data_IF_703949050640
#
_entry.id   IF_703949050640
#
_cell.length_a   1.000
_cell.length_b   1.000
_cell.length_c   1.000
_cell.angle_alpha   90.00
_cell.angle_beta   90.00
_cell.angle_gamma   90.00
#
_symmetry.space_group_name_H-M   'P 1'
#
loop_
_entity.id
_entity.type
_entity.pdbx_description
1 polymer ?
#
# COMPACT_ATOMS: atom_id res chain seq x y z
N UNK A 1 -25.48 -2.06 26.37
CA UNK A 1 -25.76 -2.18 25.67
C UNK A 1 -24.79 -3.06 24.52
N UNK A 2 -25.35 -4.37 23.82
CA UNK A 2 -24.36 -5.07 23.13
C UNK A 2 -24.11 -3.99 21.61
N UNK A 3 -22.16 -4.40 21.70
CA UNK A 3 -21.87 -3.43 20.25
C UNK A 3 -20.99 -4.80 19.79
N UNK A 4 -20.46 -4.51 18.63
CA UNK A 4 -19.30 -5.11 17.82
C UNK A 4 -18.00 -4.35 17.76
N UNK A 5 -17.43 -5.31 18.09
CA UNK A 5 -15.63 -4.92 18.03
C UNK A 5 -14.84 -5.69 17.16
N UNK A 6 -13.31 -5.62 16.53
CA UNK A 6 -12.89 -6.57 16.05
C UNK A 6 -11.74 -7.23 17.16
N UNK A 7 -11.60 -8.41 17.49
CA UNK A 7 -10.20 -8.84 18.10
C UNK A 7 -9.61 -9.90 17.23
N UNK A 8 -8.06 -9.31 17.37
CA UNK A 8 -6.71 -10.23 16.76
C UNK A 8 -6.16 -11.24 17.98
N UNK A 9 -6.15 -12.49 17.37
CA UNK A 9 -5.53 -13.60 18.61
C UNK A 9 -4.76 -14.33 17.70
N UNK A 10 -3.79 -14.74 18.49
CA UNK A 10 -3.10 -16.20 17.80
C UNK A 10 -3.40 -17.37 18.09
N UNK A 11 -3.90 -18.52 16.82
CA UNK A 11 -4.60 -19.37 17.20
C UNK A 11 -3.59 -20.37 16.77
N UNK A 12 -3.48 -21.75 17.91
CA UNK A 12 -2.21 -22.55 17.25
C UNK A 12 -3.05 -23.43 16.05
N UNK A 13 -2.85 -23.41 15.13
CA UNK A 13 -3.05 -24.26 13.66
C UNK A 13 -2.58 -25.69 14.25
N UNK A 14 -3.14 -26.92 14.48
CA UNK A 14 -2.87 -27.97 15.44
C UNK A 14 -2.18 -28.78 13.90
N UNK A 15 -2.86 -28.74 12.20
CA UNK A 15 -2.57 -29.61 11.30
C UNK A 15 -0.89 -28.99 10.91
N UNK A 16 -1.04 -27.76 10.87
CA UNK A 16 0.14 -26.93 10.49
C UNK A 16 1.21 -26.59 11.57
N UNK A 17 1.04 -27.25 12.61
CA UNK A 17 1.58 -27.34 14.16
C UNK A 17 2.64 -25.84 14.25
N UNK A 18 1.93 -24.78 14.05
CA UNK A 18 2.09 -23.21 14.05
C UNK A 18 1.31 -22.19 14.57
N UNK A 19 1.21 -21.05 15.22
CA UNK A 19 0.97 -20.30 15.87
C UNK A 19 0.24 -19.12 14.21
N UNK A 20 -0.58 -19.07 14.13
CA UNK A 20 -1.64 -18.24 13.03
C UNK A 20 -1.96 -16.56 13.68
N UNK A 21 -2.09 -15.64 13.13
CA UNK A 21 -2.73 -14.43 13.43
C UNK A 21 -4.01 -14.30 12.78
N UNK A 22 -5.09 -14.41 13.24
CA UNK A 22 -5.98 -14.13 13.18
C UNK A 22 -7.36 -13.15 13.68
N UNK A 23 -8.05 -12.35 13.08
CA UNK A 23 -9.22 -11.36 13.08
C UNK A 23 -10.66 -12.22 13.57
N UNK A 24 -11.45 -11.61 14.61
CA UNK A 24 -12.39 -12.05 14.71
C UNK A 24 -13.49 -10.84 15.30
N UNK A 25 -14.27 -11.01 15.00
CA UNK A 25 -15.40 -9.82 14.61
C UNK A 25 -16.10 -10.69 15.79
N UNK A 26 -16.00 -9.92 17.37
CA UNK A 26 -17.09 -10.53 18.25
C UNK A 26 -18.30 -9.29 18.95
N UNK A 27 -19.26 -9.96 19.46
CA UNK A 27 -20.30 -8.94 20.35
C UNK A 27 -19.51 -8.93 21.85
N UNK A 28 -19.53 -7.77 22.69
CA UNK A 28 -19.43 -7.93 23.57
C UNK A 28 -20.22 -6.88 24.45
N UNK A 29 -20.70 -6.50 25.56
CA UNK A 29 -21.72 -6.45 26.56
C UNK A 29 -21.05 -4.92 26.93
N UNK A 30 -21.07 -3.81 26.50
CA UNK A 30 -20.51 -2.10 27.38
C UNK A 30 -20.40 -2.82 28.76
N UNK A 31 -21.21 -3.25 29.32
CA UNK A 31 -21.43 -3.32 31.02
C UNK A 31 -20.07 -4.59 31.31
N UNK A 32 -19.65 -5.20 30.19
CA UNK A 32 -18.62 -6.33 30.56
C UNK A 32 -17.95 -6.34 29.30
N UNK A 33 -17.03 -5.39 29.09
CA UNK A 33 -16.49 -5.34 27.90
C UNK A 33 -15.39 -6.43 27.60
N UNK A 34 -14.85 -7.54 28.48
CA UNK A 34 -13.87 -8.23 28.50
C UNK A 34 -14.74 -9.55 27.56
N UNK A 35 -15.76 -9.50 28.57
CA UNK A 35 -16.42 -10.90 27.72
C UNK A 35 -16.78 -10.72 26.00
N UNK A 36 -16.25 -11.41 25.27
CA UNK A 36 -15.83 -11.63 24.04
C UNK A 36 -16.80 -12.72 23.34
N UNK A 37 -18.16 -12.56 22.68
CA UNK A 37 -18.74 -13.56 22.20
C UNK A 37 -18.21 -13.36 20.52
N UNK A 38 -17.68 -14.30 19.94
CA UNK A 38 -17.29 -14.45 18.71
C UNK A 38 -18.79 -14.22 17.44
N UNK A 39 -18.99 -13.66 16.81
CA UNK A 39 -19.94 -13.40 15.58
C UNK A 39 -19.63 -13.78 14.41
N UNK A 40 -20.88 -14.36 14.20
CA UNK A 40 -21.46 -15.00 12.48
C UNK A 40 -20.56 -14.05 11.05
N UNK A 41 -20.28 -12.59 11.59
CA UNK A 41 -20.07 -12.01 10.62
C UNK A 41 -18.03 -11.96 10.94
N UNK A 42 -17.21 -12.92 11.91
CA UNK A 42 -16.27 -13.86 11.71
C UNK A 42 -16.12 -14.58 10.01
N UNK A 43 -16.84 -15.00 9.88
CA UNK A 43 -16.91 -16.13 8.57
C UNK A 43 -17.15 -15.42 7.11
N UNK A 44 -17.62 -13.76 7.21
CA UNK A 44 -17.52 -12.83 6.15
C UNK A 44 -16.07 -12.29 6.16
N UNK A 45 -15.41 -11.84 6.82
CA UNK A 45 -13.93 -11.39 7.07
C UNK A 45 -12.98 -12.66 6.63
N UNK A 46 -13.34 -14.27 6.85
CA UNK A 46 -12.25 -15.14 6.46
C UNK A 46 -13.22 -15.39 4.98
N UNK A 47 -14.01 -15.25 4.48
CA UNK A 47 -14.67 -15.63 2.98
C UNK A 47 -13.79 -15.21 2.11
N UNK A 48 -13.74 -13.82 2.59
CA UNK A 48 -13.03 -12.41 1.58
C UNK A 48 -11.57 -12.14 1.38
N UNK A 49 -10.65 -12.88 2.52
CA UNK A 49 -9.71 -12.83 2.87
C UNK A 49 -8.86 -13.31 3.83
N UNK A 50 -7.84 -14.23 3.49
CA UNK A 50 -6.99 -15.02 4.69
C UNK A 50 -5.65 -13.96 4.89
N UNK A 51 -5.95 -12.65 4.61
CA UNK A 51 -4.32 -11.81 4.88
C UNK A 51 -5.36 -11.37 6.08
N UNK A 52 -4.56 -10.93 7.39
CA UNK A 52 -4.82 -10.40 8.77
C UNK A 52 -4.91 -9.21 8.26
N UNK A 53 -4.17 -8.24 7.30
CA UNK A 53 -4.46 -6.83 7.03
C UNK A 53 -5.66 -6.34 6.57
N UNK A 54 -6.34 -7.89 5.48
CA UNK A 54 -7.37 -6.92 4.58
C UNK A 54 -8.86 -7.42 5.35
N UNK A 55 -8.32 -8.76 6.01
CA UNK A 55 -9.63 -9.08 7.03
C UNK A 55 -9.86 -7.97 8.28
N UNK A 56 -8.87 -7.26 9.02
CA UNK A 56 -8.58 -6.08 9.95
C UNK A 56 -9.34 -4.84 8.62
N UNK A 57 -9.28 -4.61 7.22
CA UNK A 57 -9.38 -3.60 6.67
C UNK A 57 -11.56 -4.04 6.61
N UNK A 58 -11.79 -5.12 5.99
CA UNK A 58 -13.21 -5.41 5.90
C UNK A 58 -13.92 -5.21 7.48
N UNK A 59 -13.40 -5.39 8.31
CA UNK A 59 -13.78 -5.37 9.82
C UNK A 59 -13.98 -3.65 10.47
N UNK A 60 -13.12 -3.53 9.81
CA UNK A 60 -13.29 -1.60 10.05
C UNK A 60 -14.11 -1.05 9.14
N UNK A 61 -14.89 -1.21 8.40
CA UNK A 61 -15.85 -0.84 7.36
C UNK A 61 -16.97 -1.42 7.92
N UNK A 62 -17.38 -2.89 8.16
CA UNK A 62 -18.60 -3.14 8.48
C UNK A 62 -18.61 -2.85 9.92
N UNK A 63 -18.40 -2.82 11.11
CA UNK A 63 -18.31 -2.69 12.26
C UNK A 63 -18.77 -1.80 12.63
N UNK A 64 -18.84 -0.90 12.04
CA UNK A 64 -19.52 0.90 12.16
C UNK A 64 -20.86 0.87 12.04
N UNK A 65 -21.02 -0.03 10.67
CA UNK A 65 -22.51 -0.02 9.94
C UNK A 65 -23.36 -0.98 10.78
N UNK A 66 -22.89 -1.76 11.34
CA UNK A 66 -23.37 -2.85 12.22
C UNK A 66 -23.79 -2.28 13.62
N UNK A 67 -23.13 -1.74 14.12
CA UNK A 67 -23.25 -1.04 15.80
C UNK A 67 -24.34 0.44 15.84
N UNK A 68 -24.01 0.75 14.39
CA UNK A 68 -25.29 2.38 13.94
C UNK A 68 -26.48 1.21 14.26
N UNK A 69 -26.55 0.39 13.04
CA UNK A 69 -27.89 -0.20 12.92
C UNK A 69 -28.28 -0.71 14.36
N UNK A 70 -27.61 -1.77 15.53
CA UNK A 70 -28.01 -1.75 16.88
C UNK A 70 -28.45 0.02 16.94
N UNK A 71 -27.88 0.36 17.61
CA UNK A 71 -28.42 2.40 17.65
C UNK A 71 -29.37 2.56 17.11
N UNK A 72 -29.61 2.55 15.83
CA UNK A 72 -30.94 2.91 15.33
C UNK A 72 -32.29 2.00 15.88
N UNK A 73 -32.43 0.62 15.93
CA UNK A 73 -32.81 -0.71 16.36
C UNK A 73 -33.29 -0.03 18.01
N UNK A 74 -32.62 0.34 18.69
CA UNK A 74 -32.39 0.93 20.29
C UNK A 74 -33.65 1.96 20.17
N UNK A 75 -32.84 2.95 19.52
CA UNK A 75 -33.34 4.64 19.32
C UNK A 75 -35.00 4.28 18.44
N UNK A 76 -35.40 3.16 18.28
CA UNK A 76 -36.94 3.06 17.42
C UNK A 76 -36.96 4.06 16.01
N UNK A 77 -36.21 3.80 15.44
CA UNK A 77 -35.84 4.48 13.79
C UNK A 77 -36.81 3.88 12.74
N UNK A 78 -37.86 3.94 12.24
CA UNK A 78 -38.98 4.01 11.91
C UNK A 78 -38.32 2.94 10.99
N UNK A 79 -37.48 2.96 10.13
CA UNK A 79 -36.59 2.25 8.88
C UNK A 79 -36.21 1.01 9.60
N UNK A 80 -35.57 0.49 10.75
CA UNK A 80 -35.14 0.03 11.47
C UNK A 80 -36.16 -0.92 12.59
N UNK A 81 -36.92 -0.30 12.60
CA UNK A 81 -37.93 -0.91 13.62
C UNK A 81 -37.97 -2.70 13.32
N UNK A 82 -38.46 -3.07 12.13
CA UNK A 82 -38.34 -4.33 11.73
C UNK A 82 -37.26 -5.31 12.26
N UNK A 83 -36.21 -4.64 12.09
CA UNK A 83 -34.92 -5.29 12.47
C UNK A 83 -35.26 -5.84 14.01
N UNK A 84 -35.87 -4.89 14.81
CA UNK A 84 -36.19 -5.86 16.21
C UNK A 84 -36.82 -7.65 16.15
N UNK A 85 -37.41 -7.65 15.32
CA UNK A 85 -38.24 -9.04 14.74
C UNK A 85 -37.48 -9.63 14.04
N UNK A 86 -37.01 -9.54 13.08
CA UNK A 86 -36.37 -10.08 11.93
C UNK A 86 -34.74 -10.18 11.81
N UNK A 87 -34.28 -9.07 12.91
CA UNK A 87 -32.62 -9.30 13.39
C UNK A 87 -31.58 -9.27 12.27
N UNK A 88 -30.83 -9.61 12.07
CA UNK A 88 -29.65 -9.71 10.57
C UNK A 88 -30.76 -9.64 9.62
N UNK A 89 -31.37 -10.65 9.45
CA UNK A 89 -32.16 -11.66 8.07
C UNK A 89 -33.39 -9.99 7.63
N UNK A 90 -33.30 -9.54 8.37
CA UNK A 90 -34.28 -7.89 7.96
C UNK A 90 -33.15 -6.97 6.84
N UNK A 91 -31.65 -7.15 6.98
CA UNK A 91 -31.40 -6.16 6.86
C UNK A 91 -31.18 -6.01 4.98
N UNK A 92 -31.27 -4.74 4.52
CA UNK A 92 -31.47 -4.51 3.05
C UNK A 92 -30.98 -2.96 2.78
N UNK A 93 -30.92 -2.72 1.62
CA UNK A 93 -30.24 -1.25 1.04
C UNK A 93 -30.43 -0.21 1.45
N UNK A 94 -31.81 -0.34 2.12
CA UNK A 94 -32.61 1.43 2.51
C UNK A 94 -31.65 1.32 4.30
N UNK A 95 -31.13 0.24 4.94
CA UNK A 95 -30.61 0.64 6.07
C UNK A 95 -28.89 1.02 5.65
N UNK A 96 -28.27 0.54 4.08
CA UNK A 96 -27.07 0.64 4.19
C UNK A 96 -27.33 2.14 3.58
N UNK A 97 -28.07 2.63 2.77
CA UNK A 97 -28.23 4.14 2.30
C UNK A 97 -27.94 4.93 3.29
N UNK A 98 -29.09 4.38 4.37
CA UNK A 98 -29.02 5.50 5.70
C UNK A 98 -27.76 5.61 6.74
N UNK A 99 -26.99 4.44 6.67
CA UNK A 99 -25.67 4.28 7.41
C UNK A 99 -24.81 5.55 6.55
N UNK A 100 -24.80 5.43 4.75
CA UNK A 100 -23.95 5.67 4.10
C UNK A 100 -24.14 7.21 3.95
N UNK A 101 -25.18 7.74 4.02
CA UNK A 101 -25.68 9.01 4.63
C UNK A 101 -25.37 9.99 5.65
N UNK A 102 -25.29 8.62 6.77
CA UNK A 102 -24.88 9.48 8.12
C UNK A 102 -23.20 9.67 8.02
N UNK A 103 -22.54 8.76 7.31
CA UNK A 103 -21.19 8.82 7.54
C UNK A 103 -20.70 10.06 6.47
N UNK A 104 -21.65 10.47 5.50
CA UNK A 104 -20.96 10.93 4.09
C UNK A 104 -21.99 12.89 5.36
N UNK A 105 -23.13 12.61 5.57
CA UNK A 105 -23.02 14.06 5.99
C UNK A 105 -22.74 14.63 7.23
N UNK A 106 -22.15 13.59 8.05
CA UNK A 106 -21.61 13.90 9.66
C UNK A 106 -20.04 14.56 9.61
N UNK A 107 -20.04 15.93 9.64
CA UNK A 107 -18.45 16.71 9.61
C UNK A 107 -17.95 16.13 11.04
N UNK A 108 -17.99 15.56 11.70
CA UNK A 108 -17.18 14.89 12.93
C UNK A 108 -16.07 13.83 11.87
N UNK A 109 -16.62 13.41 11.16
CA UNK A 109 -16.31 12.04 10.47
C UNK A 109 -15.37 12.50 9.03
N UNK A 110 -15.17 13.67 8.49
CA UNK A 110 -14.67 14.34 7.62
C UNK A 110 -14.03 13.66 6.48
N UNK A 111 -15.04 12.25 6.13
CA UNK A 111 -14.78 10.92 5.31
C UNK A 111 -14.60 11.52 3.71
N UNK A 112 -13.29 11.32 2.95
CA UNK A 112 -13.13 11.44 1.22
C UNK A 112 -14.32 10.70 1.26
N UNK A 113 -14.63 10.38 -0.36
CA UNK A 113 -15.72 10.12 -1.53
C UNK A 113 -15.43 8.65 -1.74
N UNK A 114 -13.93 8.21 -2.06
CA UNK A 114 -13.56 7.38 -2.12
C UNK A 114 -13.09 6.44 -0.87
N UNK A 115 -13.32 7.00 0.53
CA UNK A 115 -13.26 5.79 1.87
C UNK A 115 -14.95 5.64 1.53
N UNK A 116 -15.83 6.65 1.75
CA UNK A 116 -17.40 6.02 1.27
C UNK A 116 -17.73 4.77 0.25
N UNK A 117 -17.39 5.16 -0.51
CA UNK A 117 -17.47 3.58 -2.08
C UNK A 117 -16.41 2.91 -1.12
N UNK A 118 -15.28 2.46 -0.83
CA UNK A 118 -14.90 1.47 -0.53
C UNK A 118 -15.55 1.12 1.25
N UNK A 119 -16.15 1.62 1.59
CA UNK A 119 -17.32 1.03 3.02
C UNK A 119 -18.39 0.82 2.45
N UNK A 120 -18.93 1.39 1.11
CA UNK A 120 -20.61 0.59 0.64
C UNK A 120 -19.81 -0.75 0.01
N UNK A 121 -18.69 -0.43 -0.68
CA UNK A 121 -18.57 -1.95 -1.52
C UNK A 121 -18.45 -2.85 -0.67
N UNK A 122 -18.17 -2.79 0.75
CA UNK A 122 -17.56 -3.86 1.62
C UNK A 122 -19.34 -4.30 2.54
N UNK A 123 -19.95 -2.92 2.59
CA UNK A 123 -21.22 -3.57 3.02
C UNK A 123 -22.08 -4.01 2.11
N UNK A 124 -21.82 -3.82 0.77
CA UNK A 124 -22.80 -4.55 -0.25
C UNK A 124 -21.95 -6.19 -0.01
N UNK A 125 -20.34 -5.89 0.41
CA UNK A 125 -20.46 -7.68 -0.01
C UNK A 125 -20.69 -8.47 0.87
N UNK A 126 -20.76 -7.74 2.58
CA UNK A 126 -21.37 -8.52 3.69
C UNK A 126 -23.29 -9.01 3.31
N UNK A 127 -24.05 -7.73 2.57
CA UNK A 127 -25.59 -8.45 2.12
C UNK A 127 -25.57 -9.82 1.05
N UNK A 128 -24.03 -9.50 0.29
CA UNK A 128 -24.52 -10.99 -0.27
C UNK A 128 -23.73 -11.87 0.31
N UNK A 129 -22.82 -12.01 1.21
CA UNK A 129 -22.36 -12.99 2.57
C UNK A 129 -23.48 -13.24 2.76
N UNK A 130 -24.43 -12.77 3.33
CA UNK A 130 -25.58 -12.86 4.19
C UNK A 130 -26.58 -13.75 3.23
N UNK A 131 -27.05 -13.27 2.34
CA UNK A 131 -27.70 -13.92 1.02
C UNK A 131 -27.05 -15.47 0.83
N UNK A 132 -25.73 -15.46 0.53
CA UNK A 132 -24.57 -17.15 -0.13
C UNK A 132 -25.46 -17.72 1.42
N UNK A 133 -25.32 -17.73 2.66
CA UNK A 133 -25.21 -18.21 3.77
C UNK A 133 -26.40 -18.46 3.99
N UNK A 134 -28.44 -18.11 3.77
CA UNK A 134 -29.13 -18.25 3.94
C UNK A 134 -29.22 -17.45 5.35
N UNK A 135 -28.64 -16.28 5.87
CA UNK A 135 -29.16 -15.23 7.08
C UNK A 135 -29.79 -14.44 6.60
N UNK A 136 -29.95 -14.16 5.06
CA UNK A 136 -30.78 -13.31 5.12
C UNK A 136 -32.03 -13.50 4.07
N UNK A 137 -33.09 -13.13 4.94
CA UNK A 137 -34.65 -13.50 3.88
C UNK A 137 -35.05 -12.70 3.07
N UNK A 138 -34.48 -11.47 3.36
CA UNK A 138 -35.47 -10.80 2.43
C UNK A 138 -34.40 -10.79 1.22
N UNK A 139 -34.71 -11.39 0.21
CA UNK A 139 -34.39 -11.62 -1.12
C UNK A 139 -34.46 -10.17 -2.35
N UNK A 140 -33.57 -9.46 -1.45
CA UNK A 140 -33.73 -8.22 -2.61
C UNK A 140 -32.50 -8.57 -3.57
N UNK A 141 -32.70 -9.03 -4.96
CA UNK A 141 -31.78 -9.37 -5.58
C UNK A 141 -31.31 -7.73 -5.85
N UNK A 142 -30.00 -7.99 -4.98
CA UNK A 142 -28.85 -6.61 -5.83
C UNK A 142 -28.76 -6.97 -7.31
N UNK A 143 -28.95 -5.86 -7.70
CA UNK A 143 -29.05 -5.95 -9.05
C UNK A 143 -27.64 -5.40 -9.45
N UNK A 144 -26.41 -6.05 -9.74
CA UNK A 144 -25.52 -5.36 -10.62
C UNK A 144 -25.69 -5.79 -11.82
N UNK A 145 -24.92 -4.45 -12.38
CA UNK A 145 -24.69 -4.73 -14.09
C UNK A 145 -23.39 -4.66 -13.78
N UNK A 146 -22.99 -5.74 -14.59
CA UNK A 146 -20.85 -5.89 -14.86
C UNK A 146 -20.89 -4.67 -16.03
N UNK A 147 -19.85 -3.77 -15.84
CA UNK A 147 -19.23 -3.07 -16.86
C UNK A 147 -18.31 -3.25 -18.03
N UNK A 148 -18.43 -3.60 -19.05
CA UNK A 148 -17.44 -4.41 -20.39
C UNK A 148 -16.40 -3.68 -19.84
N UNK A 149 -15.57 -3.85 -19.45
CA UNK A 149 -13.98 -3.45 -19.91
C UNK A 149 -14.00 -2.79 -21.31
N UNK A 150 -13.54 -1.89 -22.01
CA UNK A 150 -12.67 -1.10 -23.16
C UNK A 150 -12.11 -2.79 -24.21
N UNK A 151 -12.85 -2.99 -24.93
CA UNK A 151 -12.68 -4.08 -26.00
C UNK A 151 -10.55 -4.37 -26.69
N UNK A 152 -10.30 -3.43 -25.75
CA UNK A 152 -8.33 -3.40 -25.69
C UNK A 152 -7.57 -3.56 -24.85
N UNK A 153 -8.27 -4.38 -23.65
CA UNK A 153 -7.39 -4.65 -22.57
C UNK A 153 -7.80 -6.39 -22.47
N UNK A 154 -7.19 -7.20 -22.52
CA UNK A 154 -7.05 -8.82 -22.22
C UNK A 154 -7.62 -9.09 -20.84
N UNK A 155 -7.58 -8.18 -19.97
CA UNK A 155 -8.32 -8.40 -18.64
C UNK A 155 -9.59 -7.69 -18.74
N UNK A 156 -10.71 -8.55 -18.70
CA UNK A 156 -12.29 -8.28 -18.61
C UNK A 156 -12.10 -8.77 -16.90
N UNK A 157 -11.98 -7.69 -16.41
CA UNK A 157 -12.77 -7.48 -15.13
C UNK A 157 -13.70 -6.81 -14.91
N UNK A 158 -14.96 -7.55 -14.99
CA UNK A 158 -16.38 -7.09 -14.72
C UNK A 158 -16.27 -6.06 -13.55
N UNK A 159 -16.34 -5.12 -13.76
CA UNK A 159 -16.79 -3.71 -12.55
C UNK A 159 -18.05 -4.20 -12.20
N UNK A 160 -18.51 -4.31 -11.18
CA UNK A 160 -19.72 -4.51 -10.37
C UNK A 160 -20.15 -3.02 -9.76
N UNK A 161 -20.89 -2.59 -10.56
CA UNK A 161 -21.32 -1.52 -10.68
C UNK A 161 -22.29 -1.42 -9.03
N UNK A 162 -22.49 -0.14 -8.15
CA UNK A 162 -23.38 0.11 -7.01
C UNK A 162 -24.66 -0.18 -7.32
N UNK A 163 -25.76 -0.67 -6.47
CA UNK A 163 -26.55 -1.08 -6.68
C UNK A 163 -27.38 -0.10 -6.62
N UNK A 164 -27.01 1.10 -5.71
CA UNK A 164 -28.12 2.68 -5.72
C UNK A 164 -27.36 3.59 -6.70
N UNK A 165 -26.95 3.15 -7.96
CA UNK A 165 -27.28 3.91 -9.19
C UNK A 165 -27.97 3.52 -9.97
N UNK A 166 -28.90 2.52 -9.74
CA UNK A 166 -29.87 2.45 -10.29
C UNK A 166 -31.54 1.89 -9.61
N UNK A 167 -31.16 2.26 -8.52
CA UNK A 167 -32.30 2.32 -7.49
C UNK A 167 -32.63 3.55 -7.13
N UNK A 168 -33.97 3.89 -8.19
CA UNK A 168 -34.43 5.56 -7.83
C UNK A 168 -35.04 6.02 -6.92
N UNK A 169 -35.32 4.98 -6.17
CA UNK A 169 -35.90 5.84 -4.75
C UNK A 169 -34.51 5.52 -3.50
N UNK A 170 -33.33 5.50 -4.05
CA UNK A 170 -32.84 5.48 -2.89
C UNK A 170 -31.09 6.42 -3.41
N UNK A 171 -30.99 7.44 -2.78
CA UNK A 171 -29.98 8.63 -2.91
C UNK A 171 -29.27 8.58 -1.93
N UNK A 172 -27.70 8.72 -2.50
CA UNK A 172 -26.49 8.33 -1.40
C UNK A 172 -25.83 10.24 -1.65
N UNK A 173 -25.56 11.00 -0.90
CA UNK A 173 -25.16 12.03 -0.83
C UNK A 173 -23.32 11.83 -0.23
N UNK A 174 -22.95 11.12 -1.39
CA UNK A 174 -21.58 11.63 -1.13
C UNK A 174 -20.67 12.86 -0.82
N UNK A 175 -19.70 12.83 0.25
CA UNK A 175 -19.42 14.33 0.41
C UNK A 175 -18.41 14.50 -1.29
N UNK A 176 -19.04 15.75 -1.01
CA UNK A 176 -18.58 16.71 -2.25
C UNK A 176 -17.00 17.63 -1.47
N UNK A 177 -16.03 16.61 -1.93
CA UNK A 177 -14.81 17.15 -1.39
C UNK A 177 -14.18 18.10 -1.74
N UNK A 178 -14.46 19.41 -1.29
CA UNK A 178 -13.06 20.64 -1.76
C UNK A 178 -11.59 20.13 -0.62
N UNK A 179 -11.41 19.16 -0.98
CA UNK A 179 -10.42 18.62 -0.28
C UNK A 179 -8.95 19.04 -1.02
N UNK A 180 -8.53 20.15 -0.56
CA UNK A 180 -6.85 20.42 -0.91
C UNK A 180 -5.82 19.16 -0.80
N UNK A 181 -6.10 18.17 -1.63
CA UNK A 181 -5.27 17.30 -2.25
C UNK A 181 -3.91 17.54 -2.04
N UNK A 182 -2.59 17.97 -1.31
CA UNK A 182 -1.14 17.74 -1.86
C UNK A 182 -0.89 17.41 -2.71
N UNK A 183 -0.31 17.34 -4.03
CA UNK A 183 0.05 16.23 -4.93
C UNK A 183 1.08 15.63 -4.54
N UNK A 184 0.84 14.29 -4.79
CA UNK A 184 1.95 13.40 -4.68
C UNK A 184 3.20 13.25 -5.21
N UNK A 185 4.25 13.92 -4.46
CA UNK A 185 5.65 13.53 -5.36
C UNK A 185 5.92 12.38 -5.70
N UNK A 186 5.94 12.34 -7.10
CA UNK A 186 6.27 11.42 -7.65
C UNK A 186 7.76 10.66 -8.27
N UNK A 187 8.75 11.52 -8.05
CA UNK A 187 10.22 11.60 -8.19
C UNK A 187 11.04 12.98 -7.92
N UNK A 188 12.01 13.08 -7.57
CA UNK A 188 12.64 13.48 -7.38
C UNK A 188 14.17 13.67 -8.44
N UNK A 189 14.66 15.34 -8.65
CA UNK A 189 16.12 15.04 -9.46
C UNK A 189 17.11 14.04 -8.62
N UNK A 190 18.07 14.15 -9.35
CA UNK A 190 18.74 12.87 -9.33
C UNK A 190 19.97 13.65 -8.11
N UNK A 191 20.37 14.82 -8.46
CA UNK A 191 21.09 15.69 -7.11
C UNK A 191 20.98 15.55 -5.95
N UNK A 192 19.23 15.94 -6.11
CA UNK A 192 18.25 15.76 -4.92
C UNK A 192 18.37 14.34 -3.50
N UNK A 193 18.21 13.41 -4.53
CA UNK A 193 17.91 11.96 -3.99
C UNK A 193 18.88 11.40 -3.60
N UNK A 194 20.19 11.87 -4.32
CA UNK A 194 21.93 11.63 -3.86
C UNK A 194 21.80 12.44 -2.33
N UNK A 195 21.78 13.62 -2.38
CA UNK A 195 22.03 14.27 -1.20
C UNK A 195 21.06 13.61 -0.07
N UNK A 196 19.73 13.10 -0.34
CA UNK A 196 19.14 12.83 0.54
C UNK A 196 19.78 11.46 1.47
N UNK A 197 20.67 10.84 0.54
CA UNK A 197 20.93 9.29 0.71
C UNK A 197 22.19 9.52 1.57
N UNK A 198 22.91 10.69 1.31
CA UNK A 198 24.64 11.24 1.82
C UNK A 198 23.49 11.55 3.17
N UNK A 199 22.85 12.54 3.40
CA UNK A 199 22.31 12.82 4.49
C UNK A 199 22.16 11.92 5.92
N UNK A 200 21.28 11.00 4.91
CA UNK A 200 20.24 9.74 5.49
C UNK A 200 21.35 9.00 5.95
N UNK A 201 22.75 8.61 5.27
CA UNK A 201 24.12 7.90 5.75
C UNK A 201 24.49 8.16 6.80
N UNK A 202 24.53 9.93 6.79
CA UNK A 202 25.59 10.49 8.25
C UNK A 202 24.37 10.14 9.61
N UNK A 203 23.02 10.96 9.40
CA UNK A 203 22.45 11.18 10.58
C UNK A 203 21.30 10.00 10.91
N UNK A 204 20.94 9.35 9.94
CA UNK A 204 20.19 8.36 10.01
C UNK A 204 20.44 6.65 9.36
N UNK A 205 22.09 6.48 10.17
CA UNK A 205 22.28 5.55 9.58
C UNK A 205 21.74 4.57 9.49
N UNK A 206 20.62 3.64 10.34
CA UNK A 206 19.86 2.64 10.37
C UNK A 206 19.09 1.70 9.52
N UNK A 207 18.72 3.18 9.04
CA UNK A 207 17.68 3.59 7.73
C UNK A 207 18.28 3.22 6.45
N UNK A 208 19.22 4.27 6.25
CA UNK A 208 20.57 4.72 4.78
C UNK A 208 19.85 3.29 3.84
N UNK A 209 20.99 2.66 4.23
CA UNK A 209 20.46 1.52 3.31
C UNK A 209 19.33 0.95 2.84
N UNK A 210 18.51 0.91 3.69
CA UNK A 210 17.04 0.51 3.40
C UNK A 210 16.37 1.22 2.36
N UNK A 211 16.77 3.03 2.32
CA UNK A 211 16.78 3.90 1.28
C UNK A 211 16.99 3.11 -0.10
N UNK A 212 18.33 3.17 0.37
CA UNK A 212 18.81 3.42 -1.28
C UNK A 212 18.45 1.49 -2.14
N UNK A 213 18.26 0.67 -0.83
CA UNK A 213 17.66 -0.75 -1.73
C UNK A 213 16.13 -0.44 -2.19
N UNK A 214 15.11 0.40 -1.88
CA UNK A 214 13.82 0.90 -1.82
C UNK A 214 13.90 1.82 -3.57
N UNK A 215 15.13 3.09 -3.39
CA UNK A 215 16.01 3.00 -4.64
C UNK A 215 16.51 2.42 -5.90
N UNK A 216 16.97 1.61 -5.64
CA UNK A 216 17.56 0.71 -6.72
C UNK A 216 17.13 -0.63 -7.03
N UNK A 217 15.82 -0.84 -6.26
CA UNK A 217 14.79 -2.25 -6.22
C UNK A 217 14.03 -2.01 -6.94
N UNK A 218 13.34 -0.86 -6.49
CA UNK A 218 11.46 -0.12 -6.15
C UNK A 218 10.91 -1.26 -5.14
N UNK A 219 11.45 -1.79 -4.21
CA UNK A 219 10.86 -2.83 -3.02
C UNK A 219 9.72 -2.16 -2.17
N UNK A 220 8.76 -2.35 -1.55
CA UNK A 220 8.14 -1.46 -0.52
C UNK A 220 9.06 -1.99 0.95
N UNK A 221 8.37 -0.86 1.49
CA UNK A 221 9.07 -0.72 3.05
C UNK A 221 8.54 -1.91 3.86
N UNK A 222 7.61 -3.00 3.37
CA UNK A 222 7.17 -4.49 3.93
C UNK A 222 8.23 -5.05 3.44
N UNK A 223 8.29 -5.07 2.46
CA UNK A 223 9.33 -5.67 1.85
C UNK A 223 10.80 -5.93 2.23
N UNK A 224 11.53 -4.56 1.95
CA UNK A 224 12.65 -4.11 2.89
C UNK A 224 12.83 -4.61 4.45
N UNK A 225 11.60 -4.78 5.31
CA UNK A 225 11.75 -4.57 6.87
C UNK A 225 12.13 -6.53 7.31
N UNK A 226 11.36 -6.90 5.84
CA UNK A 226 11.71 -8.47 6.48
C UNK A 226 13.09 -9.23 5.63
N UNK A 227 13.85 -8.55 5.29
CA UNK A 227 14.92 -9.36 4.70
C UNK A 227 15.96 -9.54 5.76
N UNK A 228 16.55 -10.40 5.76
CA UNK A 228 17.73 -10.83 6.62
C UNK A 228 18.49 -10.69 5.89
N UNK A 229 20.25 -10.96 6.72
CA UNK A 229 21.44 -10.37 5.76
C UNK A 229 21.99 -11.76 4.67
N UNK A 230 21.06 -12.79 4.83
CA UNK A 230 21.53 -13.90 3.49
C UNK A 230 20.82 -13.61 2.74
N UNK A 231 19.71 -12.92 2.74
CA UNK A 231 18.87 -12.64 1.65
C UNK A 231 19.32 -11.53 0.71
N UNK A 232 20.40 -11.19 0.81
CA UNK A 232 21.24 -10.20 0.00
C UNK A 232 22.01 -11.18 -0.55
N UNK A 233 22.32 -11.00 -1.90
CA UNK A 233 23.48 -11.86 -2.24
C UNK A 233 23.87 -10.70 -3.72
N UNK A 234 25.04 -10.27 -3.16
CA UNK A 234 26.01 -9.43 -3.72
C UNK A 234 27.14 -10.09 -4.48
N UNK A 235 27.45 -10.17 -5.90
CA UNK A 235 28.22 -10.73 -6.52
C UNK A 235 29.32 -9.21 -6.81
N UNK A 236 30.16 -9.54 -6.10
CA UNK A 236 31.27 -8.12 -6.25
C UNK A 236 32.25 -8.32 -7.54
N UNK A 237 32.54 -9.59 -8.16
CA UNK A 237 33.06 -9.76 -9.60
C UNK A 237 31.92 -9.08 -10.66
N UNK A 238 30.93 -9.06 -10.95
CA UNK A 238 29.96 -8.22 -11.71
C UNK A 238 29.38 -7.13 -11.22
N UNK A 239 29.49 -6.70 -10.09
CA UNK A 239 29.10 -5.55 -8.92
C UNK A 239 28.09 -5.86 -9.04
N UNK A 240 27.16 -7.06 -9.02
CA UNK A 240 25.62 -7.37 -9.57
C UNK A 240 25.31 -7.43 -7.89
N UNK A 241 23.61 -6.66 -7.46
CA UNK A 241 22.91 -7.40 -6.76
C UNK A 241 21.41 -7.92 -6.91
N UNK A 242 21.31 -9.03 -6.19
CA UNK A 242 19.70 -9.00 -6.08
C UNK A 242 19.64 -9.38 -5.01
N UNK A 243 17.76 -9.73 -4.12
CA UNK A 243 17.61 -9.81 -3.09
C UNK A 243 16.26 -10.79 -3.22
N UNK A 244 16.06 -11.87 -2.02
CA UNK A 244 15.62 -12.43 -2.00
C UNK A 244 13.87 -12.30 -1.35
N UNK A 245 13.11 -11.54 -1.80
CA UNK A 245 12.01 -11.09 -0.60
C UNK A 245 11.31 -12.45 -0.71
N UNK A 246 11.08 -12.53 0.91
CA UNK A 246 9.63 -12.99 1.36
C UNK A 246 9.49 -12.33 2.78
N UNK A 247 7.95 -13.42 3.04
CA UNK A 247 7.72 -13.09 4.46
C UNK A 247 8.24 -13.57 5.62
N UNK A 248 9.27 -12.80 6.36
CA UNK A 248 9.46 -13.04 7.77
C UNK A 248 9.06 -12.68 8.69
N UNK A 249 8.11 -12.11 9.04
CA UNK A 249 7.17 -11.35 10.05
C UNK A 249 7.44 -12.40 11.39
N UNK A 250 7.23 -13.46 11.52
CA UNK A 250 6.86 -14.70 12.49
C UNK A 250 8.19 -14.90 12.91
N UNK A 251 9.58 -15.20 11.89
CA UNK A 251 10.70 -15.10 12.40
C UNK A 251 11.30 -13.86 13.13
N UNK A 252 10.85 -12.47 12.42
CA UNK A 252 12.00 -11.49 12.37
C UNK A 252 10.91 -10.48 13.83
N UNK A 253 9.88 -10.84 13.98
CA UNK A 253 8.91 -10.24 14.71
C UNK A 253 8.23 -11.18 16.13
N UNK A 254 8.52 -12.53 15.99
CA UNK A 254 7.81 -13.21 17.31
C UNK A 254 7.88 -12.44 18.64
N UNK A 255 6.84 -12.80 19.21
CA UNK A 255 6.40 -11.96 20.67
C UNK A 255 6.87 -10.73 20.68
N UNK A 256 7.02 -9.84 19.87
CA UNK A 256 6.73 -8.70 19.94
C UNK A 256 5.34 -8.05 20.41
N UNK A 257 4.54 -8.14 20.16
CA UNK A 257 3.03 -7.87 20.45
C UNK A 257 3.00 -6.60 19.83
N UNK A 258 3.39 -6.08 18.91
CA UNK A 258 3.60 -5.10 17.83
C UNK A 258 2.72 -5.21 16.24
N UNK A 259 1.83 -4.24 16.21
CA UNK A 259 1.17 -4.09 14.75
C UNK A 259 2.11 -4.28 13.64
N UNK A 260 1.80 -5.44 12.99
CA UNK A 260 2.77 -5.74 12.09
C UNK A 260 2.03 -5.69 10.33
N UNK A 261 1.17 -4.86 10.47
CA UNK A 261 0.18 -4.26 9.45
C UNK A 261 0.92 -3.81 7.98
N UNK A 262 2.02 -3.06 8.61
CA UNK A 262 2.85 -2.15 7.91
C UNK A 262 4.38 -3.12 7.34
N UNK A 263 4.37 -3.80 7.56
CA UNK A 263 5.59 -4.97 7.75
C UNK A 263 5.40 -6.22 6.43
N UNK A 264 3.95 -6.31 6.11
CA UNK A 264 3.71 -7.73 5.03
C UNK A 264 4.29 -7.55 4.38
N UNK A 265 4.69 -8.26 3.39
CA UNK A 265 5.29 -8.74 2.14
C UNK A 265 4.33 -9.34 1.11
N UNK A 266 3.66 -8.19 0.31
CA UNK A 266 2.64 -8.78 -0.42
C UNK A 266 2.73 -9.73 -1.44
N UNK A 267 4.15 -10.10 -2.28
CA UNK A 267 4.83 -10.80 -3.36
C UNK A 267 6.05 -11.25 -3.19
N UNK A 268 5.58 -12.51 -2.04
CA UNK A 268 6.97 -13.26 -2.06
C UNK A 268 7.56 -13.80 -3.63
N UNK A 269 8.69 -13.41 -3.83
CA UNK A 269 9.51 -13.31 -4.90
C UNK A 269 11.48 -14.09 -5.07
N UNK A 270 12.01 -14.73 -5.42
CA UNK A 270 13.46 -14.80 -5.74
C UNK A 270 14.21 -13.43 -6.52
N UNK A 271 15.79 -13.56 -6.17
CA UNK A 271 16.33 -12.88 -7.40
C UNK A 271 15.59 -11.13 -8.06
N UNK A 272 15.36 -10.88 -6.51
CA UNK A 272 14.30 -9.34 -7.20
C UNK A 272 16.21 -8.84 -7.55
N UNK A 273 15.48 -8.19 -8.86
CA UNK A 273 17.69 -7.26 -9.19
C UNK A 273 17.22 -5.91 -8.00
N UNK A 274 18.79 -5.72 -7.74
CA UNK A 274 19.09 -4.03 -7.65
C UNK A 274 20.16 -3.84 -8.05
N UNK A 275 19.39 -2.65 -9.56
CA UNK A 275 20.10 -1.60 -9.95
C UNK A 275 21.36 -1.16 -9.77
N UNK A 276 22.33 -0.35 -10.28
CA UNK A 276 23.50 -0.27 -9.34
C UNK A 276 22.92 1.50 -9.71
N UNK A 277 21.51 2.13 -9.57
CA UNK A 277 20.74 3.85 -9.46
C UNK A 277 21.91 4.19 -8.99
N UNK A 278 22.23 4.15 -7.68
CA UNK A 278 23.43 4.47 -6.38
C UNK A 278 24.95 4.17 -6.63
N UNK A 279 25.59 4.86 -7.28
CA UNK A 279 27.07 4.36 -7.54
C UNK A 279 27.68 3.68 -6.17
N UNK A 280 27.33 4.02 -5.00
CA UNK A 280 27.89 3.76 -3.98
C UNK A 280 27.50 2.82 -3.00
N UNK A 281 26.04 2.26 -3.63
CA UNK A 281 25.61 0.77 -3.38
C UNK A 281 26.60 -0.23 -2.58
N UNK A 282 27.33 -0.66 -3.11
CA UNK A 282 28.48 -1.81 -2.78
C UNK A 282 29.05 -0.96 -1.39
N UNK A 283 29.50 0.23 -1.18
CA UNK A 283 30.28 0.67 0.03
C UNK A 283 29.27 1.18 1.07
N UNK A 284 28.01 1.20 0.69
CA UNK A 284 27.35 1.43 1.93
C UNK A 284 26.31 0.14 2.84
N UNK A 285 26.65 -0.43 1.47
CA UNK A 285 26.24 -2.27 2.16
C UNK A 285 27.00 -2.53 2.83
N UNK A 286 28.03 -2.54 2.81
CA UNK A 286 29.30 -2.92 3.57
C UNK A 286 29.44 -2.24 4.64
N UNK A 287 29.63 -1.09 5.12
CA UNK A 287 29.15 0.12 6.32
C UNK A 287 28.07 -0.17 7.35
N UNK A 288 26.66 -0.76 6.63
CA UNK A 288 25.78 -1.50 7.22
C UNK A 288 25.86 -2.80 7.76
N UNK A 289 26.44 -3.53 6.79
CA UNK A 289 26.82 -4.76 7.69
C UNK A 289 28.05 -4.69 8.73
N UNK A 290 28.90 -3.49 9.04
CA UNK A 290 29.73 -3.35 10.25
C UNK A 290 29.39 -3.11 11.46
N UNK A 291 27.98 -2.29 10.63
CA UNK A 291 27.01 -1.51 11.97
C UNK A 291 26.14 -2.99 12.51
N UNK A 292 25.74 -3.77 11.97
CA UNK A 292 25.14 -5.09 12.18
C UNK A 292 26.02 -5.98 12.81
N UNK A 293 26.99 -5.92 12.72
CA UNK A 293 28.04 -7.08 13.45
C UNK A 293 27.76 -6.44 14.79
N UNK A 294 28.05 -4.59 15.00
CA UNK A 294 28.51 -4.36 16.53
C UNK A 294 26.71 -4.81 17.35
N UNK A 295 25.67 -4.62 16.23
CA UNK A 295 24.74 -4.77 17.17
C UNK A 295 24.54 -5.93 17.57
N UNK A 296 24.42 -7.00 16.74
CA UNK A 296 24.39 -8.71 16.96
C UNK A 296 25.20 -9.32 18.20
N UNK A 297 26.05 -8.47 18.77
CA UNK A 297 27.53 -8.84 19.77
C UNK A 297 27.00 -7.95 20.98
N UNK A 298 25.70 -6.91 21.28
CA UNK A 298 25.06 -6.29 21.70
C UNK A 298 23.68 -6.78 22.64
N UNK A 299 22.95 -7.07 21.33
CA UNK A 299 22.44 -8.21 21.77
C UNK A 299 21.86 -9.44 21.33
N UNK A 300 22.17 -10.12 22.12
CA UNK A 300 21.49 -12.02 21.39
C UNK A 300 20.13 -12.29 20.34
N UNK A 301 20.84 -11.18 19.09
CA UNK A 301 19.34 -10.78 17.94
C UNK A 301 19.78 -12.66 17.20
N UNK A 302 19.08 -14.07 17.60
CA UNK A 302 19.11 -14.97 17.04
C UNK A 302 18.62 -14.72 15.30
N UNK A 303 18.11 -13.59 14.97
CA UNK A 303 16.85 -13.88 13.58
C UNK A 303 17.87 -12.86 12.51
N UNK A 304 19.04 -12.99 12.98
CA UNK A 304 19.90 -11.73 11.51
C UNK A 304 19.24 -11.54 10.86
N UNK A 305 18.24 -10.32 11.10
CA UNK A 305 17.32 -9.04 10.52
C UNK A 305 18.16 -8.28 9.80
N UNK A 306 18.05 -8.02 8.65
CA UNK A 306 19.13 -6.69 7.85
C UNK A 306 18.62 -5.60 8.33
N UNK A 307 17.62 -5.55 9.06
CA UNK A 307 17.29 -3.96 8.97
C UNK A 307 16.75 -4.39 11.21
N UNK A 308 17.71 -3.14 11.93
CA UNK A 308 17.15 -3.14 13.46
C UNK A 308 17.09 -1.69 13.92
N UNK A 309 16.18 -1.81 15.06
CA UNK A 309 15.76 -0.62 15.32
C UNK A 309 17.13 0.46 16.19
N UNK A 310 17.10 1.19 16.90
CA UNK A 310 17.50 1.42 17.98
C UNK A 310 17.77 0.72 19.10
N UNK A 311 16.97 -0.48 19.80
CA UNK A 311 17.06 -1.19 20.69
C UNK A 311 17.37 -2.50 20.24
N UNK A 312 18.03 -2.59 19.08
CA UNK A 312 18.42 -3.46 18.60
C UNK A 312 17.63 -4.72 18.00
N UNK A 313 16.16 -4.43 17.73
CA UNK A 313 15.20 -5.17 17.76
C UNK A 313 14.88 -5.07 16.20
N UNK A 314 14.31 -6.09 15.76
CA UNK A 314 14.02 -6.20 13.75
C UNK A 314 13.81 -5.42 13.84
N UNK A 315 13.34 -4.51 12.87
CA UNK A 315 12.87 -3.26 11.87
C UNK A 315 11.57 -3.50 11.63
N UNK A 316 10.17 -2.79 12.12
CA UNK A 316 8.97 -3.50 11.96
C UNK A 316 8.64 -1.84 10.58
N UNK A 317 8.12 -2.32 9.70
CA UNK A 317 7.26 -1.21 9.07
C UNK A 317 6.82 0.31 9.48
N UNK A 318 6.13 0.13 10.78
CA UNK A 318 5.90 1.39 11.43
C UNK A 318 7.34 1.74 11.80
N UNK A 319 8.46 1.31 12.36
CA UNK A 319 9.50 2.26 13.15
C UNK A 319 10.43 2.51 11.83
N UNK A 320 10.32 1.87 10.71
CA UNK A 320 11.23 2.11 9.27
C UNK A 320 10.29 3.87 9.14
N UNK A 321 9.00 3.21 8.91
CA UNK A 321 8.18 4.84 8.58
C UNK A 321 8.93 6.01 9.35
N UNK A 322 8.57 5.66 10.39
CA UNK A 322 8.77 6.79 11.85
C UNK A 322 10.35 7.22 11.72
N UNK A 323 11.26 6.33 11.32
CA UNK A 323 12.42 6.78 10.98
C UNK A 323 12.55 7.89 10.17
N UNK A 324 12.21 7.31 8.70
CA UNK A 324 11.52 7.89 7.33
C UNK A 324 11.00 9.46 7.68
N UNK A 325 10.21 9.67 8.34
CA UNK A 325 9.64 10.61 8.42
C UNK A 325 10.37 11.91 9.34
N UNK A 326 11.07 11.34 10.21
CA UNK A 326 11.86 12.22 10.88
C UNK A 326 13.34 12.62 10.24
N UNK A 327 13.93 11.70 9.04
CA UNK A 327 14.62 11.99 8.09
C UNK A 327 14.44 13.02 7.13
N UNK A 328 12.78 13.20 6.83
CA UNK A 328 12.57 13.57 5.72
C UNK A 328 12.16 14.92 6.16
N UNK A 329 11.85 15.34 7.49
CA UNK A 329 11.59 16.84 8.34
C UNK A 329 12.72 16.96 8.42
N UNK A 330 14.24 16.38 8.94
CA UNK A 330 15.47 17.09 9.47
C UNK A 330 16.04 17.61 7.70
N UNK A 331 15.72 16.59 6.83
CA UNK A 331 16.33 17.13 5.69
C UNK A 331 16.15 17.74 5.28
N UNK A 332 14.58 18.68 5.26
CA UNK A 332 13.82 19.96 4.55
C UNK A 332 14.36 20.61 5.49
N UNK A 333 14.53 20.56 6.55
CA UNK A 333 15.23 21.48 7.54
C UNK A 333 16.83 22.24 6.85
N UNK A 334 17.31 21.05 6.57
CA UNK A 334 18.68 21.05 6.23
C UNK A 334 18.99 21.88 4.98
N UNK A 335 18.16 21.15 4.03
CA UNK A 335 17.40 22.32 2.93
C UNK A 335 17.90 23.97 2.74
N UNK A 336 16.41 24.25 4.16
CA UNK A 336 16.38 26.14 3.89
C UNK A 336 17.95 26.14 4.93
N UNK A 337 18.31 25.47 5.59
CA UNK A 337 19.51 26.28 6.39
C UNK A 337 21.21 26.20 5.38
N UNK A 338 21.01 25.40 4.22
CA UNK A 338 22.31 25.41 3.22
C UNK A 338 21.49 26.39 2.48
N UNK A 339 20.87 27.63 2.18
CA UNK A 339 20.18 28.30 1.17
C UNK A 339 20.04 27.47 -0.23
N UNK A 340 19.46 26.65 -0.10
CA UNK A 340 18.24 25.55 -1.44
C UNK A 340 16.91 25.88 -1.02
N UNK A 341 16.60 26.88 -0.12
CA UNK A 341 15.03 27.38 -0.39
C UNK A 341 13.82 27.00 -1.38
N UNK A 342 14.44 26.86 -2.39
CA UNK A 342 12.97 26.65 -3.61
C UNK A 342 13.18 25.16 -3.74
N UNK A 343 13.77 24.37 -3.37
CA UNK A 343 13.78 22.93 -3.14
C UNK A 343 13.44 22.38 -2.03
N UNK A 344 13.38 23.22 -0.68
CA UNK A 344 13.06 22.81 0.13
C UNK A 344 11.30 23.29 0.24
N UNK A 345 10.92 24.33 -0.30
CA UNK A 345 9.58 24.60 -0.48
C UNK A 345 8.83 23.96 -1.45
N UNK A 346 9.47 23.32 -2.32
CA UNK A 346 9.05 22.22 -3.69
C UNK A 346 8.36 20.99 -2.91
N UNK A 347 9.26 20.41 -2.33
CA UNK A 347 9.51 19.21 -1.29
C UNK A 347 8.60 19.00 0.00
N UNK A 348 8.31 20.59 0.50
CA UNK A 348 7.45 20.94 1.46
C UNK A 348 5.85 20.46 0.90
N UNK A 349 5.73 21.65 -0.40
CA UNK A 349 4.22 21.45 -1.24
C UNK A 349 3.74 19.97 -1.23
N UNK A 350 4.56 19.01 -1.49
CA UNK A 350 4.14 17.97 -1.78
C UNK A 350 3.77 16.71 -0.61
N UNK A 351 3.30 16.20 -1.20
CA UNK A 351 3.00 14.59 -0.24
C UNK A 351 4.28 13.17 -0.31
N UNK A 352 4.67 13.15 0.50
CA UNK A 352 5.86 12.00 0.10
C UNK A 352 6.35 11.12 1.85
N UNK A 353 6.55 10.53 1.26
CA UNK A 353 7.20 9.25 2.57
C UNK A 353 8.16 8.23 1.74
N UNK A 354 8.31 6.85 2.57
CA UNK A 354 9.37 5.88 2.41
C UNK A 354 8.88 5.48 1.07
N UNK A 355 7.80 4.94 0.42
CA UNK A 355 7.36 5.22 -0.85
C UNK A 355 8.24 5.54 -2.18
N UNK A 356 8.48 6.99 -2.01
CA UNK A 356 9.26 7.80 -2.90
C UNK A 356 10.25 6.50 -3.53
N UNK A 357 11.13 6.09 -2.62
CA UNK A 357 12.34 5.51 -3.74
C UNK A 357 11.49 4.32 -4.41
N UNK A 358 10.65 3.57 -4.28
CA UNK A 358 9.79 3.26 -5.49
C UNK A 358 9.44 4.01 -6.38
N UNK A 359 9.23 5.24 -6.42
CA UNK A 359 9.17 6.12 -7.06
C UNK A 359 9.83 6.54 -8.14
N UNK A 360 11.19 6.66 -7.46
CA UNK A 360 12.15 7.31 -8.42
C UNK A 360 13.07 6.18 -8.69
N UNK A 361 13.05 4.58 -8.38
CA UNK A 361 13.33 3.77 -8.91
C UNK A 361 12.50 3.74 -10.46
N UNK A 362 11.17 3.76 -10.33
CA UNK A 362 10.18 3.37 -11.23
C UNK A 362 10.57 4.51 -12.30
N UNK A 363 10.62 5.58 -11.98
CA UNK A 363 11.17 6.67 -13.09
C UNK A 363 12.23 6.71 -13.11
N UNK A 364 13.46 6.18 -12.86
CA UNK A 364 15.07 5.74 -13.58
C UNK A 364 15.19 4.68 -14.29
N UNK A 365 14.21 3.59 -14.55
CA UNK A 365 14.56 2.95 -15.14
C UNK A 365 13.76 3.11 -16.66
N UNK A 366 12.54 3.75 -16.46
CA UNK A 366 12.16 4.58 -18.01
C UNK A 366 13.01 5.52 -18.65
N UNK A 367 13.36 6.66 -17.54
CA UNK A 367 14.89 7.46 -18.41
C UNK A 367 15.70 6.93 -18.48
N UNK A 368 16.57 5.78 -18.25
CA UNK A 368 17.62 4.70 -18.48
C UNK A 368 17.39 3.87 -19.68
N UNK A 369 15.91 4.02 -20.10
CA UNK A 369 15.52 2.67 -21.17
C UNK A 369 15.75 1.51 -20.29
N UNK A 370 16.27 1.44 -19.46
CA UNK A 370 15.61 -0.39 -18.73
C UNK A 370 14.66 -0.98 -18.93
N UNK A 371 13.23 -0.39 -18.41
CA UNK A 371 12.03 -0.75 -19.23
C UNK A 371 11.04 -0.03 -20.11
N UNK A 372 11.79 0.16 -21.16
CA UNK A 372 11.58 0.47 -22.68
C UNK A 372 11.50 -0.17 -23.88
N UNK A 373 10.74 -0.60 -24.59
CA UNK A 373 11.31 -1.47 -25.76
C UNK A 373 11.71 -0.53 -27.44
N UNK A 374 11.75 -1.41 -28.53
CA UNK A 374 12.58 -0.31 -29.18
C UNK A 374 11.80 1.15 -29.74
N UNK A 375 10.69 0.99 -29.45
CA UNK A 375 10.54 2.52 -29.22
C UNK A 375 10.29 3.78 -28.42
N UNK A 376 11.48 3.59 -27.61
CA UNK A 376 11.62 3.93 -26.39
C UNK A 376 10.77 4.26 -25.30
N UNK A 377 9.54 3.86 -25.31
CA UNK A 377 8.24 3.61 -24.42
C UNK A 377 8.64 2.94 -23.54
N UNK A 378 8.18 3.04 -22.31
CA UNK A 378 7.92 2.18 -21.05
C UNK A 378 6.98 0.98 -21.29
N UNK A 379 7.50 -0.01 -21.21
CA UNK A 379 6.94 -1.54 -21.23
C UNK A 379 6.04 -1.62 -20.06
N UNK A 380 4.67 -1.53 -19.80
CA UNK A 380 4.24 -1.63 -18.68
C UNK A 380 4.28 -3.32 -17.79
N UNK A 381 4.31 -3.70 -18.57
CA UNK A 381 4.52 -5.56 -17.94
C UNK A 381 6.41 -5.72 -17.10
N UNK A 382 7.19 -4.98 -17.95
CA UNK A 382 8.62 -4.90 -17.81
C UNK A 382 8.86 -3.47 -16.36
N UNK A 383 8.15 -2.88 -16.38
CA UNK A 383 8.07 -1.94 -15.25
C UNK A 383 7.53 -2.99 -13.92
N UNK A 384 6.47 -3.33 -13.96
CA UNK A 384 5.35 -4.46 -13.34
C UNK A 384 6.73 -5.76 -12.67
N UNK A 385 7.52 -6.43 -13.70
CA UNK A 385 8.34 -7.05 -13.41
C UNK A 385 9.56 -6.79 -12.65
N UNK A 386 10.15 -5.54 -12.81
CA UNK A 386 11.25 -4.95 -12.21
C UNK A 386 11.02 -4.67 -11.00
N UNK A 387 9.51 -4.04 -10.77
CA UNK A 387 9.25 -3.69 -9.73
C UNK A 387 8.49 -4.90 -8.49
N UNK A 388 8.67 -6.30 -9.19
CA UNK A 388 8.07 -7.16 -8.61
C UNK A 388 6.37 -6.71 -8.31
N UNK A 389 5.32 -6.06 -9.30
CA UNK A 389 4.42 -5.37 -9.08
C UNK A 389 3.86 -7.25 -9.44
N UNK A 390 2.23 -7.35 -9.25
CA UNK A 390 1.29 -7.94 -9.39
C UNK A 390 0.47 -8.05 -11.24
N UNK A 391 0.29 -6.62 -11.44
CA UNK A 391 -0.48 -5.95 -12.65
C UNK A 391 0.08 -4.39 -13.08
N UNK A 392 -0.11 -4.35 -14.35
CA UNK A 392 0.61 -2.90 -15.05
C UNK A 392 -0.10 -2.00 -14.79
N UNK A 393 -1.22 -1.96 -14.41
CA UNK A 393 -2.01 -0.79 -13.78
C UNK A 393 -1.18 -0.42 -12.58
N UNK A 394 -1.53 -1.13 -11.57
CA UNK A 394 -0.29 -1.01 -10.45
C UNK A 394 1.23 -0.28 -10.55
N UNK A 395 1.87 -0.23 -11.86
CA UNK A 395 2.85 0.55 -12.30
C UNK A 395 3.06 1.39 -13.01
N UNK A 396 2.08 1.92 -13.66
CA UNK A 396 2.04 2.76 -14.51
C UNK A 396 1.60 3.93 -14.28
N UNK A 397 0.67 4.01 -12.32
CA UNK A 397 0.57 5.10 -11.75
C UNK A 397 1.48 5.84 -10.86
N UNK A 398 2.82 5.73 -11.00
CA UNK A 398 4.19 6.19 -10.77
C UNK A 398 4.68 7.07 -11.55
N UNK A 399 5.07 6.92 -12.63
CA UNK A 399 5.34 7.66 -13.68
C UNK A 399 5.19 8.80 -13.65
N UNK A 400 6.30 9.52 -13.96
CA UNK A 400 5.95 11.28 -13.59
C UNK A 400 5.94 11.22 -14.81
N UNK A 401 4.76 12.81 -15.27
CA UNK A 401 4.22 13.39 -16.51
C UNK A 401 5.82 13.86 -17.47
N UNK A 402 6.73 14.68 -16.75
CA UNK A 402 7.91 15.02 -17.28
C UNK A 402 8.87 14.13 -16.95
N UNK A 403 8.65 12.69 -16.38
CA UNK A 403 9.56 11.78 -16.98
C UNK A 403 9.18 11.04 -18.80
N UNK A 404 7.92 11.27 -18.46
CA UNK A 404 6.89 10.65 -20.12
C UNK A 404 7.36 11.62 -21.12
N UNK A 405 7.30 12.88 -20.86
CA UNK A 405 7.65 13.89 -21.45
C UNK A 405 9.38 13.94 -22.03
N UNK A 406 10.29 14.14 -21.05
CA UNK A 406 11.79 13.88 -21.20
C UNK A 406 12.12 12.43 -22.67
N UNK A 407 11.43 11.41 -22.33
CA UNK A 407 11.46 10.52 -23.16
C UNK A 407 10.66 10.57 -24.12
N UNK A 408 10.02 10.98 -24.64
CA UNK A 408 9.00 11.54 -25.96
C UNK A 408 10.33 12.57 -26.41
N UNK A 409 10.76 13.58 -25.97
CA UNK A 409 11.67 14.61 -26.32
C UNK A 409 13.58 13.85 -27.10
N UNK A 410 13.55 12.87 -26.02
CA UNK A 410 14.55 12.50 -26.41
C UNK A 410 14.79 11.46 -27.53
N UNK A 411 13.28 10.85 -28.08
CA UNK A 411 13.33 10.04 -29.36
C UNK A 411 12.64 11.23 -30.11
N UNK A 412 12.33 12.27 -30.13
CA UNK A 412 12.14 13.57 -31.13
C UNK A 412 13.78 13.79 -31.66
N UNK A 413 14.40 13.97 -30.68
CA UNK A 413 16.04 14.37 -30.53
C UNK A 413 16.27 13.11 -31.80
N UNK A 414 16.48 12.22 -31.25
CA UNK A 414 16.98 10.94 -32.28
C UNK A 414 16.51 11.06 -33.48
N UNK A 415 15.12 10.81 -33.87
CA UNK A 415 14.27 11.06 -35.16
C UNK A 415 15.25 12.38 -36.06
N UNK A 416 15.17 13.71 -34.89
CA UNK A 416 16.06 14.63 -35.87
C UNK A 416 17.27 14.52 -36.30
N UNK A 417 17.82 13.86 -35.32
CA UNK A 417 19.44 13.30 -35.94
C UNK A 417 19.65 12.35 -36.66
N UNK A 418 18.71 11.78 -36.85
CA UNK A 418 18.79 10.41 -37.82
C UNK A 418 18.43 11.37 -38.73
N UNK A 419 17.10 11.75 -39.47
CA UNK A 419 16.65 12.92 -40.45
C UNK A 419 17.77 13.70 -40.52
N UNK A 420 18.75 14.17 -40.21
CA UNK A 420 19.03 15.45 -40.16
C UNK A 420 20.88 14.51 -40.93
N UNK A 421 21.55 13.92 -40.25
CA UNK A 421 22.15 12.92 -41.42
C UNK A 421 22.00 12.33 -42.29
N UNK A 422 20.39 12.31 -42.73
CA UNK A 422 20.22 11.87 -44.49
C UNK A 422 20.33 13.07 -44.85
N UNK A 423 20.44 14.51 -44.61
CA UNK A 423 20.15 15.56 -45.80
C UNK A 423 21.72 15.65 -45.66
N UNK A 424 22.49 15.37 -45.12
CA UNK A 424 23.93 15.86 -45.33
C UNK A 424 24.82 15.22 -46.32
N UNK A 425 24.04 13.67 -46.71
CA UNK A 425 24.71 12.72 -47.43
C UNK A 425 23.96 12.93 -48.91
N UNK A 426 23.19 14.05 -49.33
CA UNK A 426 23.06 14.34 -50.61
C UNK A 426 23.33 15.46 -51.15
N UNK A 427 23.93 16.46 -51.00
CA UNK A 427 24.79 17.53 -51.18
C UNK A 427 26.15 16.81 -51.03
N UNK A 428 27.07 15.96 -51.15
CA UNK A 428 28.18 15.95 -51.65
C UNK A 428 28.28 15.42 -52.51
N UNK A 429 27.32 14.88 -53.48
CA UNK A 429 27.09 14.56 -55.16
C UNK A 429 26.99 15.44 -55.45
N UNK A 430 26.78 16.60 -56.06
CA UNK A 430 26.74 17.43 -56.85
C UNK A 430 28.20 18.32 -56.94
#
# INVERSE_FOLDING_TARGET
MKKYRLKGIYIYDSLKKKLEFQYFICFYDQDNPELLIPSIFTGFIHKYSLVPYTQKSLASNIIPFLNYTIEQVVDNTPLFTDLKMQGIAGINLYHVAQYLNYISTNSEMNLKKSTVQRIEKNIIRLLYYLNDTGLNHNNTKILEKAREANQNIINTYQRRISPFQFCPDIYIHYPQGNYVTKNVLKNMREEVWDLFVEFAEEYYPIIAFGLVLMICSGIRVGECVNLRVKDIKYDRLNDCFYTNIHDHQEELFFDRGIDLSSSQVKKPRDKQPILPIYSRIGELYSNHLERLKIAYKTNHISNKALFVNANNNSMSGNSFRNYFSSLKKDFIQFLQDESLEETAELLSSYKWGAHIGRHIFTNTIVKSGYANGSSNRPIPRLVALLRGDSTEEASMGYIDEATIASVIKSNMDDISNIAGGYGGKLNEEK
#
